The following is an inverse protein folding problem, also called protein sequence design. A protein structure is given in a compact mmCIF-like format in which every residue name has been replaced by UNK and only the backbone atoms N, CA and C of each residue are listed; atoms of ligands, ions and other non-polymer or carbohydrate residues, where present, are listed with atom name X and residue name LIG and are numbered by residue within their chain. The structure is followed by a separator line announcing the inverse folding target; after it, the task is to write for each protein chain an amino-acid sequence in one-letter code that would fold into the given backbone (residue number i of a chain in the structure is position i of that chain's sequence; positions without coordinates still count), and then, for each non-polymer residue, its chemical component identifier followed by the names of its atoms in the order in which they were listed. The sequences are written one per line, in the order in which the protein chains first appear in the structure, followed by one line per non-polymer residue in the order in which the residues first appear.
data_IF_493986549299
#
_entry.id   IF_493986549299
#
_cell.length_a   1.000
_cell.length_b   1.000
_cell.length_c   1.000
_cell.angle_alpha   90.00
_cell.angle_beta   90.00
_cell.angle_gamma   90.00
#
_symmetry.space_group_name_H-M   'P 1'
#
loop_
_entity.id
_entity.type
_entity.pdbx_description
1 polymer ?
#
# COMPACT_ATOMS: atom_id res chain seq x y z
N UNK A 1 19.81 23.98 1.59
CA UNK A 1 20.49 23.09 2.84
C UNK A 1 21.90 21.98 2.35
N UNK A 2 22.63 21.92 2.66
CA UNK A 2 23.61 20.98 2.77
C UNK A 2 23.02 19.28 2.79
N UNK A 3 22.93 18.36 1.93
CA UNK A 3 22.68 17.36 2.33
C UNK A 3 23.60 16.62 3.15
N UNK A 4 22.47 16.24 4.22
CA UNK A 4 22.92 15.58 5.39
C UNK A 4 23.68 14.16 4.93
N UNK A 5 25.08 14.00 5.75
CA UNK A 5 25.60 12.89 5.26
C UNK A 5 25.25 11.51 5.91
N UNK A 6 25.47 10.12 5.57
CA UNK A 6 25.18 9.29 5.95
C UNK A 6 26.02 8.69 7.21
N UNK A 7 27.30 9.33 7.33
CA UNK A 7 27.71 9.44 9.08
C UNK A 7 26.69 10.17 9.64
N UNK A 8 26.27 11.65 9.61
CA UNK A 8 25.40 12.28 10.29
C UNK A 8 24.27 11.92 10.96
N UNK A 9 23.51 11.22 10.19
CA UNK A 9 22.47 9.96 9.49
C UNK A 9 22.64 9.05 11.14
N UNK A 10 23.92 8.28 10.42
CA UNK A 10 24.32 7.07 11.31
C UNK A 10 24.10 7.58 13.02
N UNK A 11 25.39 8.62 13.26
CA UNK A 11 25.38 9.27 15.02
C UNK A 11 24.16 9.21 15.26
N UNK A 12 23.19 10.31 14.10
CA UNK A 12 22.16 10.56 15.30
C UNK A 12 20.96 9.66 15.79
N UNK A 13 20.99 8.43 14.64
CA UNK A 13 20.38 7.56 14.74
C UNK A 13 20.95 6.33 16.22
N UNK A 14 22.36 6.19 15.81
CA UNK A 14 22.65 5.62 17.19
C UNK A 14 22.82 6.37 18.61
N UNK A 15 22.65 7.53 18.38
CA UNK A 15 21.91 8.55 19.62
C UNK A 15 20.85 8.62 20.17
N UNK A 16 20.04 8.58 19.13
CA UNK A 16 18.33 8.39 19.39
C UNK A 16 18.10 6.83 20.01
N UNK A 17 18.51 5.85 19.72
CA UNK A 17 18.52 4.66 20.25
C UNK A 17 19.26 3.82 21.33
N UNK A 18 20.03 4.51 21.65
CA UNK A 18 21.38 4.33 22.26
C UNK A 18 20.81 3.20 23.79
N UNK A 19 19.40 3.60 24.21
CA UNK A 19 18.86 2.78 25.29
C UNK A 19 18.29 1.26 25.10
N UNK A 20 17.97 1.18 23.39
CA UNK A 20 17.20 0.06 22.85
C UNK A 20 18.55 -0.85 22.09
N UNK A 21 18.48 -2.10 22.52
CA UNK A 21 18.59 -3.56 22.13
C UNK A 21 18.12 -4.09 20.81
N UNK A 22 18.76 -4.14 20.04
CA UNK A 22 18.43 -4.81 18.79
C UNK A 22 18.46 -6.31 18.64
N UNK A 23 17.44 -6.62 17.64
CA UNK A 23 16.92 -6.56 16.52
C UNK A 23 15.58 -5.41 17.04
N UNK A 24 15.50 -4.19 16.18
CA UNK A 24 14.29 -3.14 16.70
C UNK A 24 14.22 -2.54 14.83
N UNK A 25 13.18 -2.01 14.96
CA UNK A 25 12.59 -0.96 13.70
C UNK A 25 12.29 0.33 13.84
N UNK A 26 12.58 0.95 13.57
CA UNK A 26 12.37 2.79 13.47
C UNK A 26 11.40 3.32 12.54
N UNK A 27 11.07 4.70 12.92
CA UNK A 27 10.26 4.79 12.00
C UNK A 27 10.88 6.65 11.93
N UNK A 28 11.67 7.21 11.14
CA UNK A 28 12.16 9.01 11.16
C UNK A 28 11.24 9.72 10.97
N UNK A 29 10.06 10.24 11.86
CA UNK A 29 9.27 10.88 11.70
C UNK A 29 9.66 12.53 10.56
N UNK A 30 10.93 12.51 10.42
CA UNK A 30 11.42 14.37 9.76
C UNK A 30 11.50 13.30 8.74
N UNK A 31 11.98 12.17 8.26
CA UNK A 31 11.90 11.69 6.76
C UNK A 31 10.58 11.13 6.68
N UNK A 32 9.83 10.71 7.24
CA UNK A 32 7.94 10.12 6.59
C UNK A 32 7.44 11.66 6.25
N UNK A 33 7.58 12.56 7.00
CA UNK A 33 6.85 13.59 6.77
C UNK A 33 7.62 14.27 5.68
N UNK A 34 8.65 14.14 4.94
CA UNK A 34 9.48 15.20 3.88
C UNK A 34 8.34 14.21 2.47
N UNK A 35 8.71 13.11 2.89
CA UNK A 35 8.10 12.19 2.23
C UNK A 35 6.63 12.23 2.05
N UNK A 36 5.66 12.54 2.83
CA UNK A 36 4.32 12.76 2.46
C UNK A 36 4.26 13.97 1.89
N UNK A 37 4.63 15.04 2.30
CA UNK A 37 4.98 16.43 1.67
C UNK A 37 5.49 16.19 0.07
N UNK A 38 6.08 15.38 -0.01
CA UNK A 38 6.64 14.92 -2.13
C UNK A 38 5.12 14.75 -2.14
N UNK A 39 4.62 13.59 -1.65
CA UNK A 39 3.55 12.78 -2.22
C UNK A 39 2.22 13.43 -2.13
N UNK A 40 2.03 14.36 -1.38
CA UNK A 40 0.74 15.31 -2.03
C UNK A 40 1.47 16.25 -2.82
N UNK A 41 2.63 16.74 -3.18
CA UNK A 41 2.83 17.63 -4.02
C UNK A 41 2.72 17.07 -5.52
N UNK A 42 3.39 15.78 -5.33
CA UNK A 42 2.66 14.83 -6.57
C UNK A 42 1.65 15.10 -7.08
N UNK A 43 1.10 14.99 -6.32
CA UNK A 43 -0.28 14.52 -6.19
C UNK A 43 -1.54 15.28 -6.37
N UNK A 44 -0.81 16.47 -6.46
CA UNK A 44 -1.87 18.05 -6.33
C UNK A 44 -2.43 18.05 -7.55
N UNK A 45 -3.75 18.40 -8.07
CA UNK A 45 -4.85 18.86 -7.01
C UNK A 45 -5.58 17.73 -5.86
N UNK A 46 -5.14 16.22 -6.19
CA UNK A 46 -6.13 15.44 -6.12
C UNK A 46 -5.61 15.07 -4.75
N UNK A 47 -6.52 14.54 -3.67
CA UNK A 47 -6.70 13.90 -2.45
C UNK A 47 -5.36 12.55 -2.77
N UNK A 48 -4.95 11.97 -1.77
CA UNK A 48 -4.03 10.57 -1.90
C UNK A 48 -4.90 9.40 -0.93
N UNK A 49 -5.86 8.47 -1.27
CA UNK A 49 -6.52 7.67 -0.59
C UNK A 49 -5.14 6.84 0.10
N UNK A 50 -4.94 6.99 1.33
CA UNK A 50 -3.76 6.12 2.29
C UNK A 50 -3.94 4.29 2.02
N UNK A 51 -2.69 3.87 1.50
CA UNK A 51 -2.40 2.18 1.12
C UNK A 51 -2.14 1.79 2.39
N UNK A 52 -2.82 1.52 3.17
CA UNK A 52 -2.85 0.86 4.69
C UNK A 52 -1.55 -0.40 4.57
N UNK A 53 -1.83 -1.33 3.65
CA UNK A 53 -0.53 -2.05 3.36
C UNK A 53 0.49 -1.55 3.17
N UNK A 54 0.99 -0.57 3.05
CA UNK A 54 2.34 -0.07 2.80
C UNK A 54 2.47 0.27 4.38
N UNK A 55 1.65 0.64 5.18
CA UNK A 55 2.07 0.95 6.63
C UNK A 55 1.99 0.17 7.59
N UNK A 56 0.73 -0.44 7.33
CA UNK A 56 0.45 -1.79 8.68
C UNK A 56 1.18 -1.41 9.56
N UNK A 57 0.72 0.03 10.26
CA UNK A 57 0.48 0.87 11.59
C UNK A 57 -0.63 1.83 11.74
N UNK A 58 -1.55 1.23 12.38
CA UNK A 58 -2.56 2.31 12.74
C UNK A 58 -2.02 3.55 13.18
N UNK A 59 -1.64 4.23 14.10
CA UNK A 59 -1.17 5.43 14.93
C UNK A 59 -0.42 5.89 13.65
N UNK A 60 0.41 5.82 12.78
CA UNK A 60 1.04 6.19 11.79
C UNK A 60 -0.14 6.38 10.49
N UNK A 61 -0.53 5.62 10.43
CA UNK A 61 -2.03 5.56 9.65
C UNK A 61 -3.11 7.29 9.91
N UNK A 62 -3.21 7.06 11.19
CA UNK A 62 -4.23 8.41 11.84
C UNK A 62 -3.42 9.47 11.91
N UNK A 63 -1.94 9.60 12.04
CA UNK A 63 -1.51 10.55 11.96
C UNK A 63 -1.07 11.15 10.53
N UNK A 64 -1.10 10.58 9.47
CA UNK A 64 -0.78 10.71 7.94
C UNK A 64 -2.54 11.07 7.42
N UNK A 65 -3.28 10.64 8.04
CA UNK A 65 -4.91 10.95 7.40
C UNK A 65 -5.19 12.29 8.18
N UNK A 66 -4.38 12.88 8.96
CA UNK A 66 -4.95 13.99 9.31
C UNK A 66 -4.16 15.34 8.37
N UNK A 67 -3.11 14.57 7.67
CA UNK A 67 -2.76 15.77 6.72
C UNK A 67 -3.73 15.66 5.42
N UNK A 68 -3.92 17.16 5.15
CA UNK A 68 -4.96 17.93 3.85
C UNK A 68 -4.62 17.24 2.68
N UNK A 69 -3.80 16.49 2.22
CA UNK A 69 -3.83 16.00 1.05
C UNK A 69 -3.94 14.34 0.81
N UNK A 70 -4.67 14.21 2.24
CA UNK A 70 -4.39 12.57 2.51
C UNK A 70 -6.39 12.47 2.96
N UNK A 71 -7.04 11.13 2.12
CA UNK A 71 -7.97 11.44 2.43
C UNK A 71 -8.69 9.46 2.40
N UNK A 72 -8.95 9.24 3.38
CA UNK A 72 -9.22 7.58 3.02
C UNK A 72 -8.44 6.44 3.36
N UNK A 73 -8.70 5.71 3.49
CA UNK A 73 -8.04 4.30 3.73
C UNK A 73 -8.00 3.30 2.21
N UNK A 74 -7.29 3.27 1.71
CA UNK A 74 -7.01 1.84 0.71
C UNK A 74 -7.00 0.58 1.39
N UNK A 75 -7.58 -0.37 2.32
CA UNK A 75 -7.49 -1.17 2.32
C UNK A 75 -7.12 -2.72 2.03
N UNK A 76 -6.62 -3.63 2.24
CA UNK A 76 -6.04 -4.91 1.20
C UNK A 76 -6.65 -6.37 1.34
N UNK A 77 -7.65 -6.21 2.74
CA UNK A 77 -8.57 -7.08 2.61
C UNK A 77 -9.98 -6.72 3.24
N UNK A 78 -11.24 -7.64 3.34
CA UNK A 78 -12.03 -6.77 4.07
C UNK A 78 -12.17 -7.66 5.53
N UNK A 79 -11.49 -8.27 5.93
CA UNK A 79 -10.96 -8.54 7.86
C UNK A 79 -10.49 -7.14 8.13
N UNK A 80 -8.99 -6.45 7.49
CA UNK A 80 -8.93 -5.21 7.55
C UNK A 80 -9.94 -4.34 7.53
N UNK A 81 -10.56 -3.93 7.04
CA UNK A 81 -11.39 -2.61 6.52
C UNK A 81 -12.11 -3.06 7.88
N UNK A 82 -13.14 -3.80 8.14
CA UNK A 82 -13.79 -4.23 9.19
C UNK A 82 -13.02 -3.95 10.41
N UNK A 83 -11.73 -4.53 10.77
CA UNK A 83 -11.24 -4.41 11.80
C UNK A 83 -10.75 -2.84 11.84
N UNK A 84 -10.50 -2.01 11.13
CA UNK A 84 -10.44 -0.37 11.12
C UNK A 84 -11.29 0.56 11.45
N UNK A 85 -12.56 -0.03 10.89
CA UNK A 85 -13.79 0.64 10.96
C UNK A 85 -14.25 0.37 12.50
N UNK A 86 -13.90 -1.05 13.40
CA UNK A 86 -13.80 -1.31 14.76
C UNK A 86 -13.32 0.21 15.28
N UNK A 87 -12.20 0.27 14.95
CA UNK A 87 -11.20 1.50 15.01
C UNK A 87 -11.65 2.86 14.93
N UNK A 88 -12.25 3.27 14.55
CA UNK A 88 -12.83 4.66 14.37
C UNK A 88 -12.68 5.43 12.57
N UNK A 89 -12.09 4.24 11.77
CA UNK A 89 -11.64 4.77 10.48
C UNK A 89 -13.37 4.73 9.57
N UNK A 90 -13.42 5.79 9.06
CA UNK A 90 -14.79 5.94 8.90
C UNK A 90 -14.97 6.29 6.51
N UNK A 91 -13.60 6.21 6.22
CA UNK A 91 -13.95 6.10 4.76
C UNK A 91 -12.86 4.87 4.36
N UNK A 92 -13.24 3.81 4.14
CA UNK A 92 -12.12 2.79 3.63
C UNK A 92 -12.74 2.08 2.26
N UNK A 93 -11.91 2.10 1.35
CA UNK A 93 -12.28 0.92 0.05
C UNK A 93 -10.93 -0.05 0.41
N UNK A 94 -11.55 -1.08 -0.29
CA UNK A 94 -10.60 -2.79 -0.07
C UNK A 94 -10.92 -2.58 -1.31
N UNK A 95 -9.28 -2.78 -1.98
CA UNK A 95 -8.56 -2.65 -3.26
C UNK A 95 -8.57 -3.66 -4.05
N UNK A 96 -9.32 -4.74 -3.04
CA UNK A 96 -8.94 -6.69 -3.43
C UNK A 96 -10.58 -6.78 -3.36
N UNK A 97 -10.85 -7.60 -4.71
CA UNK A 97 -12.22 -8.43 -4.17
C UNK A 97 -11.83 -9.65 -3.18
N UNK A 98 -12.87 -10.15 -2.79
CA UNK A 98 -12.66 -11.18 -1.06
C UNK A 98 -13.94 -12.23 -1.55
N UNK A 99 -13.36 -13.55 -1.36
CA UNK A 99 -14.39 -14.80 -1.37
C UNK A 99 -14.50 -14.81 -0.01
N UNK A 100 -14.28 -13.91 1.14
CA UNK A 100 -14.68 -14.63 2.19
C UNK A 100 -15.88 -14.19 3.12
N UNK A 101 -16.79 -15.22 2.95
CA UNK A 101 -18.44 -14.82 3.37
C UNK A 101 -18.44 -14.54 4.57
N UNK A 102 -17.61 -15.12 5.20
CA UNK A 102 -17.54 -14.50 6.86
C UNK A 102 -17.51 -13.05 6.75
N UNK A 103 -16.43 -12.25 5.83
CA UNK A 103 -16.68 -10.53 6.14
C UNK A 103 -17.68 -10.25 5.23
N UNK A 104 -17.75 -10.77 4.38
CA UNK A 104 -19.50 -10.31 3.73
C UNK A 104 -20.63 -10.12 4.55
N UNK A 105 -20.47 -10.84 5.10
CA UNK A 105 -22.11 -11.23 6.27
C UNK A 105 -21.52 -9.92 7.29
N UNK A 106 -20.64 -9.81 8.02
CA UNK A 106 -20.22 -8.88 8.78
C UNK A 106 -19.93 -6.91 8.25
N UNK A 107 -19.55 -7.36 6.77
CA UNK A 107 -19.94 -5.97 6.80
C UNK A 107 -21.61 -5.64 5.96
N UNK A 108 -22.16 -6.54 5.75
CA UNK A 108 -23.39 -6.61 5.56
C UNK A 108 -24.54 -6.09 6.80
N UNK A 109 -23.90 -6.64 7.63
CA UNK A 109 -24.06 -5.94 9.55
C UNK A 109 -23.82 -4.34 9.61
N UNK A 110 -22.58 -4.16 9.27
CA UNK A 110 -22.07 -3.10 9.89
C UNK A 110 -22.32 -2.32 9.20
N UNK A 111 -22.63 -2.46 8.04
CA UNK A 111 -23.91 -1.18 6.66
C UNK A 111 -25.04 -1.27 7.56
N UNK A 112 -25.60 -2.18 8.11
CA UNK A 112 -26.82 -1.70 8.40
C UNK A 112 -26.67 -1.01 10.13
N UNK A 113 -25.74 -1.31 11.02
CA UNK A 113 -25.68 -0.77 12.40
C UNK A 113 -25.26 0.50 12.15
N UNK A 114 -24.00 0.81 11.06
CA UNK A 114 -23.18 2.32 11.11
C UNK A 114 -23.09 2.82 9.66
N UNK A 115 -24.24 3.69 9.23
CA UNK A 115 -24.04 3.90 8.27
C UNK A 115 -23.22 4.80 8.05
N UNK A 116 -22.72 5.70 8.91
CA UNK A 116 -21.78 6.46 8.58
C UNK A 116 -20.50 6.20 8.13
N UNK A 117 -19.96 5.06 8.79
CA UNK A 117 -18.74 4.04 8.39
C UNK A 117 -19.20 3.42 6.43
N UNK A 118 -18.37 4.57 6.17
CA UNK A 118 -18.51 4.05 4.37
C UNK A 118 -16.91 2.52 4.23
N UNK A 119 -17.48 1.70 4.30
CA UNK A 119 -16.84 0.37 3.64
C UNK A 119 -17.51 0.16 2.36
N UNK A 120 -16.40 0.12 1.20
CA UNK A 120 -16.88 0.06 -0.22
C UNK A 120 -15.95 -1.42 -0.69
N UNK A 121 -16.43 -1.98 -1.09
CA UNK A 121 -15.60 -3.54 -1.56
C UNK A 121 -15.82 -3.39 -3.11
N UNK A 122 -14.61 -3.79 -3.84
CA UNK A 122 -13.77 -4.25 -4.92
C UNK A 122 -15.11 -5.43 -5.78
N UNK A 123 -15.30 -4.96 -6.77
CA UNK A 123 -15.78 -5.83 -7.65
C UNK A 123 -15.71 -6.25 -9.37
N UNK A 124 -15.79 -7.04 -9.40
CA UNK A 124 -15.21 -6.88 -11.34
C UNK A 124 -15.96 -8.62 -11.91
N UNK A 125 -16.64 -8.89 -11.33
CA UNK A 125 -17.20 -10.56 -11.79
C UNK A 125 -19.18 -10.61 -11.26
N UNK A 126 -19.19 -11.05 -11.42
CA UNK A 126 -20.88 -11.46 -11.76
C UNK A 126 -20.88 -12.75 -9.92
N UNK A 127 -19.73 -13.50 -10.11
CA UNK A 127 -19.81 -14.38 -9.04
C UNK A 127 -19.52 -13.65 -7.60
N UNK A 128 -18.57 -12.50 -7.57
CA UNK A 128 -18.69 -11.80 -6.90
C UNK A 128 -19.65 -11.32 -5.92
N UNK A 129 -20.69 -10.62 -6.65
CA UNK A 129 -22.04 -10.15 -6.65
C UNK A 129 -23.26 -11.37 -6.13
N UNK A 130 -22.73 -12.77 -6.33
CA UNK A 130 -23.78 -13.71 -6.07
C UNK A 130 -23.26 -14.60 -4.61
N UNK A 131 -22.33 -14.23 -4.10
CA UNK A 131 -22.05 -13.79 -2.97
C UNK A 131 -21.96 -12.93 -1.74
N UNK A 132 -21.98 -11.70 -2.81
CA UNK A 132 -22.60 -10.81 -1.67
C UNK A 132 -24.01 -10.70 -1.74
N UNK A 133 -24.67 -11.05 -2.32
CA UNK A 133 -26.58 -11.13 -2.24
C UNK A 133 -26.49 -12.63 -1.20
N UNK A 134 -25.82 -13.46 -1.41
CA UNK A 134 -26.26 -14.49 -0.24
C UNK A 134 -25.31 -14.01 1.22
N UNK A 135 -24.61 -13.25 1.35
CA UNK A 135 -24.16 -12.61 2.37
C UNK A 135 -25.23 -11.37 2.57
N UNK A 136 -26.45 -10.69 2.08
CA UNK A 136 -27.12 -9.81 2.63
C UNK A 136 -28.30 -10.67 2.68
N UNK A 137 -28.55 -11.43 1.87
CA UNK A 137 -29.78 -12.45 2.25
C UNK A 137 -29.68 -13.05 3.48
N UNK A 138 -28.57 -13.85 4.21
CA UNK A 138 -28.05 -14.33 5.59
C UNK A 138 -27.83 -13.13 6.48
N UNK A 139 -27.77 -11.99 6.25
CA UNK A 139 -27.90 -11.10 7.04
C UNK A 139 -29.46 -10.68 7.85
N UNK A 140 -29.34 -10.57 9.25
CA UNK A 140 -30.45 -10.45 10.01
C UNK A 140 -31.13 -9.40 9.54
N UNK A 141 -32.25 -8.82 9.27
CA UNK A 141 -32.93 -7.60 9.28
C UNK A 141 -33.07 -7.03 10.50
N UNK A 142 -32.35 -5.89 10.88
CA UNK A 142 -32.20 -5.11 11.90
C UNK A 142 -33.19 -5.11 13.44
N UNK A 143 -32.24 -5.51 14.15
CA UNK A 143 -33.61 -6.00 15.32
C UNK A 143 -34.02 -4.55 15.58
N UNK A 144 -35.35 -4.25 15.56
CA UNK A 144 -35.82 -3.18 15.91
C UNK A 144 -36.09 -2.54 17.07
N UNK A 145 -35.28 -1.23 17.35
CA UNK A 145 -35.78 -0.57 18.90
C UNK A 145 -36.91 -1.27 19.68
N UNK A 146 -36.51 -1.15 20.71
CA UNK A 146 -37.43 -1.91 22.08
C UNK A 146 -38.32 -1.57 21.65
N UNK A 147 -39.63 -2.05 21.48
CA UNK A 147 -41.02 -1.35 21.85
C UNK A 147 -41.87 -0.36 22.74
N UNK A 148 -41.86 0.69 22.50
CA UNK A 148 -43.10 1.65 23.03
C UNK A 148 -43.99 1.66 22.06
N UNK A 149 -45.14 1.26 22.40
CA UNK A 149 -46.21 1.57 22.25
C UNK A 149 -47.04 2.99 21.99
N UNK A 150 -46.69 3.20 20.47
CA UNK A 150 -47.75 3.99 19.63
C UNK A 150 -48.03 4.04 18.20
N UNK A 151 -49.07 4.06 18.07
CA UNK A 151 -49.53 4.06 16.46
C UNK A 151 -48.71 3.54 15.42
N UNK A 152 -49.16 2.71 14.69
CA UNK A 152 -48.56 2.47 13.86
C UNK A 152 -49.73 2.95 12.74
N UNK A 153 -49.45 3.70 11.30
CA UNK A 153 -49.63 4.59 10.47
C UNK A 153 -48.35 3.84 9.48
N UNK A 154 -48.51 3.48 8.30
CA UNK A 154 -47.58 3.47 7.00
C UNK A 154 -46.61 2.37 7.06
N UNK A 155 -46.81 1.79 6.16
CA UNK A 155 -45.19 0.93 5.91
C UNK A 155 -44.41 1.32 5.14
N UNK A 156 -42.64 0.94 5.87
CA UNK A 156 -42.31 1.56 5.66
C UNK A 156 -40.98 1.26 7.00
N UNK A 157 -40.40 0.11 7.24
CA UNK A 157 -39.36 0.07 8.05
C UNK A 157 -38.00 0.44 7.42
N UNK A 158 -37.07 1.33 8.33
CA UNK A 158 -35.75 2.22 7.55
C UNK A 158 -35.56 1.33 6.77
N UNK A 159 -35.32 1.82 5.53
CA UNK A 159 -34.79 0.97 4.50
C UNK A 159 -33.20 0.90 4.75
N UNK A 160 -32.72 -0.49 4.60
CA UNK A 160 -31.34 -0.72 4.73
C UNK A 160 -30.27 0.05 4.12
N UNK A 161 -29.40 0.32 4.70
CA UNK A 161 -28.45 1.40 3.57
C UNK A 161 -27.58 0.12 2.71
N UNK A 162 -27.51 0.06 1.61
CA UNK A 162 -26.78 -0.55 0.43
C UNK A 162 -24.99 -1.09 0.58
N UNK A 163 -25.04 -1.83 0.28
CA UNK A 163 -23.61 -2.09 0.53
C UNK A 163 -22.83 -1.71 -0.41
N UNK A 164 -21.90 -0.67 -0.53
CA UNK A 164 -21.15 -0.01 -1.33
C UNK A 164 -19.65 -0.53 -2.19
N UNK A 165 -20.13 -0.73 -3.35
CA UNK A 165 -19.88 -1.12 -4.58
C UNK A 165 -18.43 -0.32 -5.52
N UNK A 166 -17.02 -1.00 -5.53
CA UNK A 166 -16.56 -0.23 -6.59
C UNK A 166 -16.16 -1.28 -7.67
N UNK A 167 -16.20 -0.96 -8.83
CA UNK A 167 -15.86 -1.94 -9.75
C UNK A 167 -14.22 -1.79 -10.35
N UNK A 168 -13.61 -2.51 -10.86
CA UNK A 168 -12.34 -2.91 -10.53
C UNK A 168 -12.37 -2.71 -12.73
N UNK A 169 -11.32 -1.48 -12.90
CA UNK A 169 -11.12 -2.36 -14.70
C UNK A 169 -9.38 -2.50 -14.32
N UNK A 170 -9.54 -3.72 -15.30
CA UNK A 170 -8.38 -4.22 -15.52
C UNK A 170 -7.25 -2.76 -16.36
N UNK A 171 -6.42 -2.37 -15.62
CA UNK A 171 -5.06 -1.30 -16.35
C UNK A 171 -4.21 -1.68 -17.35
N UNK A 172 -3.83 -3.47 -17.37
CA UNK A 172 -2.75 -3.94 -18.29
C UNK A 172 -2.91 -3.39 -19.20
N UNK A 173 -2.16 -3.06 -19.86
CA UNK A 173 -1.71 -2.95 -21.62
C UNK A 173 -2.02 -4.03 -22.52
N UNK A 174 -2.65 -4.44 -23.48
CA UNK A 174 -3.13 -5.46 -23.92
C UNK A 174 -3.14 -5.11 -25.42
N UNK A 175 -1.77 -5.84 -26.09
CA UNK A 175 -1.31 -5.74 -27.30
C UNK A 175 -1.81 -6.77 -28.20
N UNK A 176 -1.43 -6.69 -29.77
CA UNK A 176 -1.99 -8.07 -30.49
C UNK A 176 -3.04 -8.80 -30.25
N UNK A 177 -4.33 -7.80 -29.89
CA UNK A 177 -5.44 -9.01 -29.82
C UNK A 177 -5.78 -9.30 -28.49
N UNK A 178 -4.79 -8.92 -27.80
CA UNK A 178 -5.27 -9.39 -26.36
C UNK A 178 -4.39 -10.49 -25.88
N UNK A 179 -2.82 -11.24 -26.91
CA UNK A 179 -2.07 -12.32 -26.92
C UNK A 179 -1.07 -11.76 -26.32
N UNK A 180 -0.64 -10.49 -25.91
CA UNK A 180 0.41 -9.43 -25.22
C UNK A 180 -0.49 -9.00 -24.08
N UNK A 181 -0.27 -9.21 -23.04
CA UNK A 181 -0.66 -8.80 -21.52
C UNK A 181 0.77 -7.97 -20.81
N UNK A 182 0.52 -6.84 -20.66
CA UNK A 182 1.21 -6.30 -19.57
C UNK A 182 0.87 -5.38 -18.54
N UNK A 183 1.11 -6.15 -17.47
CA UNK A 183 0.93 -5.30 -15.60
C UNK A 183 0.50 -6.68 -15.46
N UNK A 184 -0.39 -5.96 -14.02
CA UNK A 184 -1.31 -7.56 -13.39
C UNK A 184 -2.14 -7.62 -13.77
N UNK A 185 -2.45 -8.95 -13.54
CA UNK A 185 -3.59 -9.69 -13.92
C UNK A 185 -4.41 -9.77 -13.22
N UNK A 186 -5.45 -9.21 -12.95
CA UNK A 186 -6.51 -8.79 -11.97
C UNK A 186 -7.67 -9.16 -12.68
N UNK A 187 -8.60 -7.56 -13.09
CA UNK A 187 -9.71 -7.95 -13.39
C UNK A 187 -10.00 -8.63 -14.74
N UNK A 188 -11.17 -8.98 -14.97
CA UNK A 188 -11.86 -9.68 -16.30
C UNK A 188 -11.87 -8.25 -17.14
N UNK A 189 -12.29 -7.34 -16.46
CA UNK A 189 -12.91 -5.93 -17.17
C UNK A 189 -11.66 -4.92 -17.61
N UNK A 190 -11.71 -5.16 -19.58
CA UNK A 190 -10.68 -4.39 -19.84
C UNK A 190 -11.29 -3.39 -20.54
N UNK A 191 -12.52 -3.25 -21.13
CA UNK A 191 -13.11 -2.82 -21.95
C UNK A 191 -14.08 -1.37 -21.29
N UNK A 192 -14.52 -0.04 -22.45
CA UNK A 192 -15.60 0.48 -21.52
C UNK A 192 -16.83 -0.34 -21.38
N UNK A 193 -17.13 -1.72 -22.75
CA UNK A 193 -18.53 -1.81 -22.62
C UNK A 193 -18.50 -2.87 -21.45
N UNK A 194 -17.77 -3.59 -21.17
CA UNK A 194 -17.20 -4.84 -20.07
C UNK A 194 -17.53 -4.11 -18.96
N UNK A 195 -17.26 -2.54 -18.67
CA UNK A 195 -17.64 -2.10 -17.71
C UNK A 195 -19.08 -1.36 -17.05
N UNK A 196 -19.46 -0.98 -18.53
CA UNK A 196 -20.78 -0.37 -18.47
C UNK A 196 -21.69 -1.70 -18.25
N UNK A 197 -21.24 -2.77 -18.59
CA UNK A 197 -22.31 -4.45 -18.65
C UNK A 197 -22.22 -4.98 -16.84
N UNK A 198 -21.17 -4.68 -16.49
CA UNK A 198 -20.83 -4.93 -15.34
C UNK A 198 -21.83 -3.81 -13.94
N UNK A 199 -21.52 -2.54 -14.46
CA UNK A 199 -22.08 -1.41 -13.60
C UNK A 199 -23.65 -1.26 -13.65
N UNK A 200 -24.04 -2.14 -14.74
CA UNK A 200 -25.28 -2.35 -15.11
C UNK A 200 -26.17 -3.56 -14.25
N UNK A 201 -24.82 -4.75 -14.32
CA UNK A 201 -25.75 -5.56 -13.14
C UNK A 201 -25.33 -5.49 -11.60
N UNK A 202 -24.60 -4.62 -11.50
CA UNK A 202 -24.17 -4.03 -10.02
C UNK A 202 -25.60 -3.07 -9.55
N UNK A 203 -25.64 -2.50 -10.54
CA UNK A 203 -27.10 -1.62 -9.82
C UNK A 203 -28.31 -2.16 -10.16
N UNK A 204 -28.13 -3.65 -10.67
CA UNK A 204 -29.77 -3.83 -10.78
C UNK A 204 -30.01 -4.94 -9.34
N UNK A 205 -28.54 -5.20 -8.41
CA UNK A 205 -28.50 -5.90 -7.14
C UNK A 205 -29.48 -5.34 -5.86
N UNK A 206 -30.42 -5.63 -5.28
CA UNK A 206 -31.15 -5.33 -4.16
C UNK A 206 -30.57 -4.81 -2.98
N UNK A 207 -30.01 -3.84 -2.62
CA UNK A 207 -29.17 -3.86 -1.50
C UNK A 207 -27.17 -3.34 -2.00
N UNK A 208 -26.96 -2.76 -3.02
CA UNK A 208 -25.67 -2.86 -3.41
C UNK A 208 -25.43 -1.49 -3.97
N UNK A 209 -25.00 -0.36 -3.98
CA UNK A 209 -24.64 1.05 -4.53
C UNK A 209 -23.25 0.90 -5.11
N UNK A 210 -23.66 1.34 -6.59
CA UNK A 210 -22.42 1.63 -7.46
C UNK A 210 -21.41 2.81 -7.13
N UNK A 211 -20.76 2.45 -6.12
CA UNK A 211 -20.11 4.04 -5.80
C UNK A 211 -18.49 4.71 -6.60
N UNK A 212 -18.20 3.53 -7.43
CA UNK A 212 -16.44 3.99 -7.74
C UNK A 212 -16.09 2.98 -8.87
N UNK A 213 -15.22 3.58 -9.26
CA UNK A 213 -14.22 2.91 -10.35
C UNK A 213 -12.76 2.79 -9.79
N UNK A 214 -12.14 1.76 -9.98
CA UNK A 214 -10.54 1.66 -9.68
C UNK A 214 -9.89 0.92 -10.59
N UNK A 215 -8.81 1.47 -10.99
CA UNK A 215 -7.73 0.70 -12.24
C UNK A 215 -6.65 1.27 -11.54
N UNK A 216 -5.89 -0.11 -11.13
CA UNK A 216 -4.30 0.27 -10.56
C UNK A 216 -3.28 -0.20 -11.72
N UNK A 217 -2.27 1.01 -12.23
CA UNK A 217 -1.15 0.57 -13.27
C UNK A 217 -0.31 -0.06 -12.76
N UNK A 218 -0.16 -1.04 -12.50
CA UNK A 218 1.22 -2.03 -11.90
C UNK A 218 2.57 -1.48 -12.76
N UNK A 219 2.23 -1.83 -14.04
CA UNK A 219 3.39 -1.80 -15.19
C UNK A 219 3.81 -0.23 -15.36
N UNK A 220 3.02 0.94 -14.64
CA UNK A 220 3.24 2.05 -14.70
C UNK A 220 4.27 2.49 -13.18
N UNK A 221 3.26 2.35 -11.91
CA UNK A 221 3.52 2.70 -10.44
C UNK A 221 4.71 1.20 -9.85
N UNK A 222 4.60 0.51 -10.30
CA UNK A 222 5.55 -0.63 -10.07
C UNK A 222 6.93 -1.27 -10.94
N UNK A 223 7.42 -0.16 -11.64
CA UNK A 223 8.78 -0.66 -12.20
C UNK A 223 9.23 0.34 -12.38
N UNK A 224 10.45 0.23 -11.62
CA UNK A 224 11.59 1.36 -11.50
C UNK A 224 12.39 2.23 -12.96
N UNK A 225 12.72 2.87 -13.00
CA UNK A 225 13.15 3.59 -14.88
C UNK A 225 14.14 4.49 -14.82
N UNK A 226 15.06 4.02 -13.87
CA UNK A 226 16.40 4.19 -13.64
C UNK A 226 17.16 2.95 -13.92
N UNK A 227 18.37 3.09 -14.74
CA UNK A 227 19.08 1.85 -14.53
C UNK A 227 20.29 1.74 -13.37
N UNK A 228 20.01 0.24 -13.13
CA UNK A 228 20.68 -0.03 -11.81
C UNK A 228 22.35 -0.41 -11.46
N UNK A 229 22.59 0.56 -12.01
CA UNK A 229 24.31 0.66 -12.28
C UNK A 229 24.59 1.42 -13.98
N UNK A 230 26.28 1.12 -14.02
CA UNK A 230 26.66 1.85 -15.30
C UNK A 230 26.75 0.42 -16.38
N UNK A 231 26.54 0.90 -17.34
CA UNK A 231 26.52 0.45 -18.37
C UNK A 231 25.43 0.24 -19.63
N UNK A 232 25.98 0.49 -20.82
CA UNK A 232 24.74 0.58 -22.07
C UNK A 232 23.57 -0.01 -21.89
N UNK A 233 23.80 -1.11 -21.94
CA UNK A 233 22.81 -2.49 -22.18
C UNK A 233 21.54 -1.88 -20.71
N UNK A 234 21.72 -1.70 -19.80
CA UNK A 234 21.24 -1.50 -18.76
C UNK A 234 20.36 0.07 -18.73
N UNK A 235 20.76 0.73 -19.19
CA UNK A 235 20.74 2.15 -20.04
C UNK A 235 19.68 2.20 -21.16
N UNK A 236 19.80 0.89 -22.16
CA UNK A 236 18.66 0.42 -23.25
C UNK A 236 17.53 -0.24 -22.12
N UNK A 237 17.73 -1.05 -21.13
CA UNK A 237 17.01 -1.44 -20.34
C UNK A 237 15.83 -0.41 -20.19
N UNK A 238 16.66 0.34 -18.99
CA UNK A 238 15.83 1.73 -18.32
C UNK A 238 14.97 2.33 -19.80
N UNK A 239 15.22 2.60 -20.76
CA UNK A 239 14.86 3.06 -22.04
C UNK A 239 13.48 2.41 -22.31
N UNK A 240 13.78 1.33 -22.50
CA UNK A 240 12.93 0.60 -22.75
C UNK A 240 11.44 0.03 -21.80
N UNK A 241 11.88 0.14 -20.64
CA UNK A 241 10.75 0.30 -19.60
C UNK A 241 10.39 1.64 -19.65
N UNK A 242 10.81 2.85 -19.89
CA UNK A 242 10.75 4.34 -19.75
C UNK A 242 9.33 4.33 -21.40
N UNK A 243 9.84 3.69 -22.12
CA UNK A 243 8.56 3.78 -23.33
C UNK A 243 7.50 2.84 -23.37
N UNK A 244 7.75 1.83 -22.65
CA UNK A 244 6.36 0.62 -22.36
C UNK A 244 5.80 1.75 -21.17
N UNK A 245 6.24 2.41 -20.23
CA UNK A 245 5.55 2.99 -19.34
C UNK A 245 4.71 4.12 -20.02
N UNK A 246 5.62 5.17 -21.10
CA UNK A 246 4.65 6.09 -21.81
C UNK A 246 3.53 5.31 -22.48
N UNK A 247 3.64 4.41 -23.78
CA UNK A 247 2.58 3.46 -24.43
C UNK A 247 1.86 3.44 -23.29
N UNK A 248 1.63 2.74 -21.91
CA UNK A 248 1.05 2.21 -21.54
C UNK A 248 0.07 3.53 -20.46
N UNK A 249 0.62 4.56 -20.41
CA UNK A 249 0.02 5.29 -19.22
C UNK A 249 -1.18 6.03 -20.66
N UNK A 250 -0.73 6.30 -21.76
CA UNK A 250 -1.45 6.96 -22.98
C UNK A 250 -2.65 5.99 -23.32
N UNK A 251 -2.39 4.89 -23.26
CA UNK A 251 -3.40 4.17 -23.68
C UNK A 251 -4.36 3.87 -22.69
N UNK A 252 -4.23 3.60 -21.03
CA UNK A 252 -5.00 3.57 -20.17
C UNK A 252 -5.76 5.12 -19.78
N UNK A 253 -4.74 6.07 -19.96
CA UNK A 253 -5.92 7.20 -19.82
C UNK A 253 -7.09 7.30 -20.55
N UNK A 254 -6.59 6.93 -22.25
CA UNK A 254 -7.83 7.07 -23.11
C UNK A 254 -9.01 5.95 -22.81
N UNK A 255 -8.32 5.01 -22.76
CA UNK A 255 -9.72 4.10 -22.20
C UNK A 255 -10.17 4.12 -20.74
N UNK A 256 -9.48 4.48 -19.35
CA UNK A 256 -9.91 4.82 -18.43
C UNK A 256 -10.86 5.94 -18.48
N UNK A 257 -11.03 6.67 -19.37
CA UNK A 257 -11.93 7.96 -19.45
C UNK A 257 -13.08 7.37 -20.48
N UNK A 258 -12.62 6.48 -21.16
CA UNK A 258 -13.68 5.52 -22.32
C UNK A 258 -14.99 5.11 -20.96
N UNK A 259 -14.05 4.25 -20.43
CA UNK A 259 -14.81 3.57 -18.87
C UNK A 259 -15.58 4.19 -18.48
N UNK A 260 -15.29 5.15 -17.38
CA UNK A 260 -15.64 6.19 -16.77
C UNK A 260 -17.13 6.67 -17.40
N UNK A 261 -16.41 7.24 -18.70
CA UNK A 261 -17.76 7.43 -19.53
C UNK A 261 -18.69 6.71 -19.01
N UNK A 262 -18.98 5.57 -19.61
CA UNK A 262 -19.75 4.38 -19.95
C UNK A 262 -20.40 4.24 -18.90
N UNK A 263 -19.92 4.12 -17.81
CA UNK A 263 -20.39 3.42 -16.24
C UNK A 263 -21.27 4.72 -15.99
N UNK A 264 -20.57 5.57 -15.94
CA UNK A 264 -21.62 7.68 -15.56
C UNK A 264 -22.79 7.64 -16.05
N UNK A 265 -22.65 6.69 -17.17
CA UNK A 265 -24.03 6.70 -18.02
C UNK A 265 -24.81 5.79 -17.26
N UNK A 266 -24.52 4.61 -16.44
CA UNK A 266 -25.46 3.56 -15.92
C UNK A 266 -25.43 4.09 -14.03
N UNK A 267 -24.59 4.61 -13.71
CA UNK A 267 -24.75 5.18 -12.21
C UNK A 267 -23.62 6.49 -12.02
N UNK A 268 -24.01 7.21 -11.13
CA UNK A 268 -22.79 8.14 -11.07
C UNK A 268 -21.92 7.83 -10.02
N UNK A 269 -21.05 8.85 -10.43
CA UNK A 269 -19.65 7.66 -9.09
C UNK A 269 -19.02 8.91 -8.27
N UNK A 270 -19.22 8.24 -7.12
CA UNK A 270 -18.25 9.35 -5.95
C UNK A 270 -17.13 9.48 -6.26
N UNK A 271 -16.27 8.27 -6.78
CA UNK A 271 -14.82 8.26 -6.87
C UNK A 271 -14.32 7.29 -8.03
N UNK A 272 -13.19 7.61 -8.41
CA UNK A 272 -12.21 7.35 -9.69
C UNK A 272 -11.00 7.27 -8.98
N UNK A 273 -10.42 5.82 -8.76
CA UNK A 273 -9.18 5.72 -7.54
C UNK A 273 -8.30 4.83 -9.26
N UNK A 274 -7.17 5.73 -9.02
CA UNK A 274 -6.02 4.50 -9.86
C UNK A 274 -4.30 5.22 -9.28
N UNK A 275 -3.21 4.90 -9.56
CA UNK A 275 -2.01 5.41 -9.52
C UNK A 275 -1.38 4.76 -7.85
N UNK A 276 -0.57 5.04 -7.90
CA UNK A 276 0.79 4.48 -6.93
C UNK A 276 1.87 5.22 -6.81
N UNK A 277 2.48 5.25 -5.64
CA UNK A 277 3.65 6.18 -5.59
C UNK A 277 4.45 6.05 -6.95
N UNK A 278 4.39 5.62 -7.70
CA UNK A 278 5.54 5.49 -8.57
C UNK A 278 4.69 6.24 -9.89
N UNK A 279 3.34 6.90 -9.84
CA UNK A 279 2.79 6.87 -11.43
C UNK A 279 1.96 8.57 -9.97
N UNK A 280 2.08 9.17 -9.43
CA UNK A 280 1.43 9.72 -8.66
C UNK A 280 0.96 10.88 -10.23
N UNK A 281 2.02 11.58 -9.89
CA UNK A 281 2.44 12.92 -11.40
C UNK A 281 1.42 12.38 -12.67
N UNK A 282 1.56 11.64 -13.19
CA UNK A 282 0.90 11.30 -14.23
C UNK A 282 -0.44 10.95 -14.53
N UNK A 283 -0.85 10.12 -13.27
CA UNK A 283 -2.18 9.83 -13.03
C UNK A 283 -3.29 10.78 -12.52
N UNK A 284 -2.18 11.95 -11.84
CA UNK A 284 -2.82 13.53 -11.26
C UNK A 284 -3.16 13.95 -12.36
N UNK A 285 -2.82 14.10 -13.73
CA UNK A 285 -3.34 14.90 -14.83
C UNK A 285 -4.57 13.91 -15.55
N UNK A 286 -5.05 13.18 -15.23
CA UNK A 286 -6.08 12.72 -16.00
C UNK A 286 -7.94 13.03 -15.37
N UNK A 287 -8.28 13.38 -16.10
CA UNK A 287 -9.40 14.40 -15.73
C UNK A 287 -10.37 13.00 -14.81
N UNK A 288 -10.37 12.40 -15.96
CA UNK A 288 -11.06 11.11 -15.01
C UNK A 288 -10.82 10.66 -13.69
N UNK A 289 -9.88 10.53 -13.25
CA UNK A 289 -9.20 9.92 -11.44
C UNK A 289 -10.29 11.42 -10.68
N UNK A 290 -10.42 10.93 -9.89
CA UNK A 290 -10.71 11.94 -8.99
C UNK A 290 -9.89 12.06 -7.42
N UNK A 291 -9.35 10.69 -7.26
CA UNK A 291 -8.18 10.21 -6.04
C UNK A 291 -7.01 9.47 -6.43
N UNK A 292 -6.18 9.45 -5.52
CA UNK A 292 -4.82 8.53 -6.15
C UNK A 292 -4.70 7.99 -5.02
N UNK A 293 -4.29 6.43 -5.24
CA UNK A 293 -4.38 5.55 -4.24
C UNK A 293 -2.13 5.66 -4.18
N UNK A 294 -1.99 5.42 -3.03
CA UNK A 294 -0.31 5.29 -2.67
C UNK A 294 -0.10 5.31 -0.99
N UNK A 295 0.96 4.87 -0.89
CA UNK A 295 1.43 4.97 0.56
C UNK A 295 2.81 4.17 0.85
N UNK A 296 3.43 3.69 -0.30
CA UNK A 296 4.63 2.41 0.25
C UNK A 296 6.06 4.05 -0.22
N UNK A 297 5.59 5.29 -0.69
CA UNK A 297 6.66 6.13 -0.47
C UNK A 297 7.02 6.92 0.74
N UNK A 298 6.26 7.13 1.79
CA UNK A 298 5.69 7.13 3.41
C UNK A 298 7.54 6.39 4.02
N UNK A 299 7.61 5.15 3.61
CA UNK A 299 8.54 4.61 4.64
C UNK A 299 9.93 4.29 3.78
N UNK A 300 10.21 4.80 2.56
CA UNK A 300 11.34 4.65 1.66
C UNK A 300 11.79 4.37 1.47
N UNK A 301 11.23 2.47 1.22
CA UNK A 301 11.48 1.35 0.67
C UNK A 301 12.55 1.13 -0.26
N UNK A 302 13.87 -0.02 -0.26
CA UNK A 302 15.00 0.21 -1.38
C UNK A 302 14.29 0.09 -2.63
N UNK A 303 13.30 -0.12 -3.10
CA UNK A 303 12.86 -0.39 -4.43
C UNK A 303 12.44 1.11 -5.07
N UNK A 304 12.23 2.06 -4.33
CA UNK A 304 12.25 3.37 -5.24
C UNK A 304 13.92 4.13 -5.46
N UNK A 305 14.79 3.78 -5.02
CA UNK A 305 16.06 3.86 -5.79
C UNK A 305 16.21 3.72 -6.97
N UNK A 306 15.53 2.83 -7.43
CA UNK A 306 15.46 2.31 -9.07
C UNK A 306 14.12 3.74 -10.21
N UNK A 307 14.07 4.51 -9.36
CA UNK A 307 13.15 5.64 -9.82
C UNK A 307 13.45 6.78 -10.34
N UNK A 308 13.28 7.82 -11.05
CA UNK A 308 13.86 8.51 -11.86
C UNK A 308 13.11 9.97 -11.10
N UNK A 309 11.94 9.68 -11.13
CA UNK A 309 10.85 11.19 -10.91
C UNK A 309 10.85 11.87 -9.73
N UNK A 310 11.49 10.73 -8.55
CA UNK A 310 11.45 11.00 -7.38
C UNK A 310 12.63 10.08 -6.28
N UNK A 311 12.13 10.54 -5.30
CA UNK A 311 14.03 9.56 -4.46
C UNK A 311 13.32 9.96 -2.52
N UNK A 312 12.36 8.83 -2.39
CA UNK A 312 11.62 8.93 -0.82
C UNK A 312 12.88 8.97 -0.32
N UNK A 313 13.40 9.54 1.11
CA UNK A 313 14.19 9.75 2.03
C UNK A 313 13.88 8.28 2.67
N UNK A 314 14.63 7.11 3.30
CA UNK A 314 14.74 5.83 4.29
C UNK A 314 14.36 6.59 5.15
N UNK A 315 12.61 6.14 5.43
CA UNK A 315 12.02 6.79 7.02
C UNK A 315 11.86 5.45 7.73
N UNK A 316 11.69 4.35 7.51
CA UNK A 316 11.74 3.19 7.70
C UNK A 316 12.85 2.31 7.75
N UNK A 317 13.96 1.78 9.08
CA UNK A 317 15.02 1.22 9.08
C UNK A 317 14.35 -0.56 9.89
N UNK A 318 15.75 -0.54 10.28
CA UNK A 318 15.61 -1.61 11.30
C UNK A 318 17.64 -1.56 11.80
N UNK A 319 17.35 -2.33 13.36
CA UNK A 319 18.80 -2.06 13.67
C UNK A 319 18.93 -3.42 13.51
N UNK A 320 19.84 -4.43 13.76
CA UNK A 320 20.36 -5.80 13.55
C UNK A 320 21.95 -5.74 14.34
N UNK A 321 21.87 -6.50 15.58
CA UNK A 321 23.54 -6.63 16.20
C UNK A 321 24.36 -7.20 15.65
N UNK A 322 25.92 -6.80 15.59
CA UNK A 322 27.02 -7.57 15.20
C UNK A 322 27.27 -8.50 16.17
N UNK A 323 27.10 -10.45 15.68
CA UNK A 323 27.55 -11.17 16.57
C UNK A 323 28.45 -12.14 16.39
N UNK A 324 28.99 -11.79 15.49
CA UNK A 324 30.51 -12.08 14.54
C UNK A 324 31.34 -11.50 14.15
N UNK A 325 32.67 -12.05 13.93
CA UNK A 325 33.67 -11.11 12.67
C UNK A 325 34.45 -12.44 12.52
N UNK A 326 34.18 -13.31 11.59
CA UNK A 326 34.43 -14.28 10.91
C UNK A 326 35.82 -13.91 10.19
N UNK A 327 36.20 -12.69 9.88
CA UNK A 327 37.47 -12.18 9.47
C UNK A 327 38.04 -10.81 8.78
N UNK A 328 38.63 -10.46 8.15
CA UNK A 328 39.09 -9.03 7.72
C UNK A 328 37.39 -8.96 6.75
N UNK A 329 37.28 -7.61 7.02
CA UNK A 329 36.14 -7.17 5.58
C UNK A 329 34.69 -7.74 5.75
N UNK A 330 34.37 -8.79 6.95
CA UNK A 330 33.03 -9.52 7.17
C UNK A 330 32.96 -9.10 8.46
N UNK A 331 31.85 -8.84 9.02
CA UNK A 331 30.88 -8.95 10.12
C UNK A 331 29.42 -10.17 9.81
N UNK A 332 28.78 -10.36 10.98
CA UNK A 332 27.30 -11.21 10.70
C UNK A 332 26.63 -10.69 11.70
N UNK A 333 25.58 -10.19 11.36
CA UNK A 333 24.89 -9.92 11.89
C UNK A 333 23.38 -11.01 12.01
N UNK A 334 22.85 -10.87 13.83
CA UNK A 334 21.78 -11.35 13.78
C UNK A 334 20.52 -11.23 13.23
N UNK A 335 19.92 -12.03 12.28
CA UNK A 335 18.56 -12.05 11.64
C UNK A 335 18.57 -11.22 10.31
N UNK A 336 17.65 -9.92 9.72
CA UNK A 336 17.84 -9.72 8.91
C UNK A 336 17.01 -10.37 7.45
N UNK A 337 16.45 -11.35 7.47
CA UNK A 337 16.54 -12.16 6.22
C UNK A 337 14.85 -12.43 6.21
N UNK A 338 14.43 -12.19 4.99
CA UNK A 338 13.06 -12.48 4.46
C UNK A 338 12.99 -11.36 2.88
N UNK A 339 11.88 -12.39 2.10
CA UNK A 339 11.33 -11.88 0.75
C UNK A 339 10.63 -11.03 0.62
N UNK A 340 10.62 -9.81 -0.09
CA UNK A 340 9.69 -9.11 0.00
C UNK A 340 8.49 -9.58 -1.10
N UNK A 341 7.27 -9.48 -1.26
CA UNK A 341 6.63 -9.85 -2.40
C UNK A 341 6.90 -9.38 -3.76
N UNK A 342 6.45 -10.23 -4.89
CA UNK A 342 6.91 -10.12 -5.83
C UNK A 342 7.71 -11.18 -6.47
N UNK A 343 8.41 -11.05 -7.78
CA UNK A 343 9.31 -11.92 -8.04
C UNK A 343 10.56 -12.01 -7.41
N UNK A 344 11.08 -13.44 -7.04
CA UNK A 344 12.12 -13.86 -5.85
C UNK A 344 13.47 -13.23 -6.98
N UNK A 345 13.49 -12.44 -6.12
CA UNK A 345 15.15 -11.88 -6.92
C UNK A 345 15.76 -11.36 -5.35
N UNK A 346 16.98 -10.79 -5.71
CA UNK A 346 18.30 -10.10 -5.10
C UNK A 346 17.47 -8.81 -4.42
N UNK A 347 16.52 -7.71 -5.60
CA UNK A 347 15.75 -5.99 -5.38
C UNK A 347 14.47 -6.89 -4.08
N UNK A 348 14.29 -8.21 -4.03
CA UNK A 348 13.05 -8.33 -2.94
C UNK A 348 13.89 -8.55 -1.34
N UNK A 349 15.31 -8.60 -1.41
CA UNK A 349 16.02 -8.63 -0.16
C UNK A 349 16.08 -7.60 0.70
N UNK A 350 15.73 -7.35 2.55
CA UNK A 350 16.38 -6.19 2.67
C UNK A 350 17.69 -6.31 2.60
N UNK A 351 18.81 -4.79 2.32
CA UNK A 351 19.59 -4.28 2.49
C UNK A 351 20.69 -3.68 3.55
N UNK A 352 21.98 -3.68 3.96
CA UNK A 352 22.35 -3.14 4.58
C UNK A 352 21.99 -1.29 4.48
N UNK A 353 22.21 -0.43 4.84
CA UNK A 353 22.03 1.01 4.90
C UNK A 353 22.77 1.50 5.47
N UNK A 354 23.05 1.57 6.93
CA UNK A 354 24.62 1.98 7.64
C UNK A 354 25.10 1.48 8.61
N UNK A 355 26.40 1.40 8.95
CA UNK A 355 27.30 2.34 7.85
C UNK A 355 27.20 1.73 6.85
N UNK A 356 27.38 2.99 5.41
CA UNK A 356 27.62 2.87 4.25
C UNK A 356 28.82 2.18 3.77
N UNK A 357 27.99 1.18 2.35
CA UNK A 357 29.35 0.67 2.12
C UNK A 357 29.56 -0.99 2.09
N UNK A 358 28.38 -1.39 3.44
CA UNK A 358 28.42 -2.65 3.67
C UNK A 358 27.18 -2.87 2.57
N UNK A 359 27.83 -4.77 2.12
CA UNK A 359 27.21 -5.47 1.25
C UNK A 359 26.30 -6.68 1.27
N UNK A 360 25.62 -7.28 1.01
CA UNK A 360 24.81 -8.67 1.44
C UNK A 360 26.10 -9.50 0.70
N UNK A 361 26.56 -10.89 1.13
CA UNK A 361 27.40 -11.70 0.98
C UNK A 361 26.42 -12.28 -0.76
N UNK A 362 26.91 -12.30 -1.52
CA UNK A 362 26.52 -13.34 -2.55
C UNK A 362 25.87 -14.17 -3.07
N UNK A 363 26.65 -15.48 -2.36
CA UNK A 363 26.10 -16.62 -1.35
C UNK A 363 24.62 -16.79 -0.63
N UNK A 364 25.44 -16.13 -0.10
CA UNK A 364 23.99 -16.31 1.44
C UNK A 364 22.76 -15.52 1.10
N UNK A 365 23.37 -14.32 0.84
CA UNK A 365 22.13 -13.41 1.11
C UNK A 365 21.70 -12.81 2.26
N UNK A 366 20.58 -12.19 2.70
CA UNK A 366 20.04 -12.12 3.42
C UNK A 366 19.52 -13.15 4.26
N UNK A 367 20.19 -14.29 5.55
CA UNK A 367 19.81 -15.27 6.21
C UNK A 367 18.33 -14.77 7.06
N UNK A 368 17.97 -16.07 7.43
CA UNK A 368 16.84 -15.74 8.82
C UNK A 368 17.53 -15.21 9.81
N UNK A 369 18.54 -16.14 10.16
CA UNK A 369 19.01 -15.98 11.78
C UNK A 369 20.56 -14.85 11.66
N UNK A 370 21.04 -15.43 10.61
CA UNK A 370 22.64 -14.87 10.38
C UNK A 370 22.75 -14.04 8.91
N UNK A 371 23.01 -12.99 9.11
CA UNK A 371 23.01 -12.08 7.47
C UNK A 371 24.85 -12.19 7.60
N UNK A 372 25.57 -12.52 6.66
CA UNK A 372 27.09 -12.41 6.66
C UNK A 372 26.55 -10.51 5.86
N UNK A 373 27.49 -9.72 6.16
CA UNK A 373 28.16 -8.37 5.55
C UNK A 373 28.97 -7.97 4.94
N UNK A 374 29.34 -8.42 4.09
CA UNK A 374 30.67 -7.41 3.26
C UNK A 374 31.34 -6.36 2.98
N UNK A 375 32.69 -5.82 3.57
CA UNK A 375 32.53 -4.39 2.72
C UNK A 375 33.68 -3.82 4.19
N UNK A 376 34.54 -2.60 3.55
CA UNK A 376 35.69 -1.99 4.70
C UNK A 376 34.89 -1.56 5.96
N UNK A 377 33.60 -1.07 5.60
CA UNK A 377 33.01 -0.54 7.45
C UNK A 377 32.76 -1.71 8.44
N UNK A 378 33.24 -3.08 7.77
CA UNK A 378 33.30 -4.30 8.73
C UNK A 378 34.24 -4.05 9.36
N UNK A 379 35.37 -3.86 9.19
CA UNK A 379 36.95 -3.94 10.17
C UNK A 379 36.38 -3.06 11.12
N UNK A 380 35.73 -1.73 11.39
CA UNK A 380 35.56 -1.08 12.17
C UNK A 380 34.57 -1.38 13.18
N UNK A 381 34.11 -2.61 12.79
CA UNK A 381 32.29 -2.74 13.60
C UNK A 381 32.86 -4.09 14.66
N UNK A 382 32.75 -3.98 15.82
CA UNK A 382 32.61 -4.82 17.13
C UNK A 382 31.68 -5.73 16.88
N UNK A 383 32.08 -6.24 17.39
CA UNK A 383 30.50 -7.96 18.12
C UNK A 383 29.70 -6.92 19.18
N UNK A 384 28.03 -6.70 19.22
CA UNK A 384 27.72 -5.80 19.92
C UNK A 384 27.26 -4.37 18.90
N UNK A 385 27.94 -3.98 18.28
CA UNK A 385 27.62 -2.70 17.45
C UNK A 385 26.35 -3.34 16.37
N UNK A 386 25.79 -1.82 16.17
CA UNK A 386 25.02 -1.86 14.58
C UNK A 386 24.68 -2.13 13.69
N UNK A 387 24.10 -2.45 12.78
CA UNK A 387 24.18 -2.84 11.77
C UNK A 387 22.54 -2.35 10.87
N UNK A 388 22.88 -0.51 10.86
CA UNK A 388 21.32 -0.42 9.79
C UNK A 388 20.75 -0.89 8.92
N UNK A 389 19.29 -1.36 8.36
CA UNK A 389 19.07 -2.45 7.32
C UNK A 389 17.96 -1.76 6.58
N UNK A 390 17.65 -1.72 5.59
CA UNK A 390 16.42 -0.60 4.87
C UNK A 390 15.76 -2.07 4.27
N UNK A 391 14.47 -1.77 4.33
CA UNK A 391 13.44 -3.07 3.89
C UNK A 391 13.11 -2.93 2.48
N UNK A 392 13.37 -3.74 1.66
CA UNK A 392 13.39 -3.72 0.14
C UNK A 392 11.68 -3.41 -0.49
N UNK A 393 10.44 -3.26 0.22
CA UNK A 393 9.10 -2.70 -0.28
C UNK A 393 8.78 -2.77 1.32
N UNK A 394 7.60 -1.57 1.30
CA UNK A 394 6.87 -1.15 2.33
C UNK A 394 5.78 -2.15 2.89
N UNK A 395 5.56 -1.95 3.88
CA UNK A 395 4.52 -2.87 4.88
C UNK A 395 5.40 -3.94 5.42
N UNK A 396 6.07 -4.79 4.45
CA UNK A 396 6.28 -5.66 5.09
C UNK A 396 7.13 -6.09 6.07
N UNK A 397 7.81 -4.68 6.42
CA UNK A 397 8.89 -4.52 7.51
C UNK A 397 7.81 -4.72 8.69
N UNK A 398 6.67 -4.52 8.68
CA UNK A 398 5.62 -4.28 9.84
C UNK A 398 4.99 -6.14 10.49
N UNK A 399 5.23 -6.84 9.51
CA UNK A 399 5.26 -8.31 9.69
C UNK A 399 6.13 -9.03 10.10
N UNK A 400 7.40 -8.25 10.28
CA UNK A 400 8.54 -8.92 10.97
C UNK A 400 9.01 -8.42 12.47
N UNK A 401 8.55 -6.74 12.84
CA UNK A 401 8.78 -6.24 13.86
C UNK A 401 7.26 -5.94 14.36
N UNK A 402 6.73 -6.14 15.94
CA UNK A 402 5.70 -6.06 16.61
C UNK A 402 5.73 -4.77 17.08
N UNK A 403 6.83 -3.73 17.17
CA UNK A 403 6.59 -2.69 17.94
C UNK A 403 7.89 -1.31 16.47
N UNK A 404 7.53 -0.15 16.39
CA UNK A 404 8.03 0.90 15.97
C UNK A 404 8.49 1.83 16.99
N UNK A 405 9.89 2.32 16.70
CA UNK A 405 10.09 3.39 17.30
C UNK A 405 10.02 4.68 16.58
N UNK A 406 9.48 5.68 16.92
CA UNK A 406 9.43 6.74 16.00
C UNK A 406 10.24 7.97 16.66
N UNK A 407 11.05 8.34 15.88
CA UNK A 407 12.15 9.31 15.98
C UNK A 407 11.84 10.79 15.30
N UNK A 408 12.08 11.37 16.44
CA UNK A 408 11.76 12.78 15.85
C UNK A 408 13.05 13.75 16.20
N UNK A 409 14.22 14.06 15.30
CA UNK A 409 15.29 14.54 15.45
C UNK A 409 16.10 13.58 16.09
N UNK A 410 16.76 13.75 17.58
CA UNK A 410 17.96 12.76 18.03
C UNK A 410 16.95 11.95 19.20
N UNK A 411 15.79 11.48 19.08
CA UNK A 411 15.29 11.07 20.44
C UNK A 411 14.02 10.12 19.79
N UNK A 412 13.71 9.36 20.35
CA UNK A 412 12.63 8.19 20.31
C UNK A 412 11.59 9.42 20.78
N UNK A 413 10.56 9.76 20.76
CA UNK A 413 9.33 10.26 20.78
C UNK A 413 8.22 9.49 21.32
N UNK A 414 7.92 8.32 20.33
CA UNK A 414 7.02 7.37 21.15
C UNK A 414 7.61 5.86 20.33
N UNK A 415 6.79 4.83 21.31
CA UNK A 415 6.62 3.44 20.38
C UNK A 415 5.30 3.06 20.12
N UNK A 416 4.93 2.21 19.17
CA UNK A 416 3.47 2.10 18.79
C UNK A 416 3.68 0.79 17.99
N UNK A 417 2.49 -0.01 18.04
CA UNK A 417 2.58 -1.26 17.58
C UNK A 417 2.16 -1.09 16.05
N UNK A 418 2.31 -2.11 15.73
CA UNK A 418 2.40 -2.65 13.82
C UNK A 418 1.18 -3.51 14.26
N UNK A 419 0.19 -3.89 12.80
CA UNK A 419 -0.53 -4.49 13.08
C UNK A 419 -0.31 -6.14 13.38
N UNK A 420 0.69 -6.73 13.62
CA UNK A 420 1.24 -7.94 13.88
C UNK A 420 1.62 -7.47 15.50
N UNK A 421 1.66 -6.34 16.40
CA UNK A 421 1.72 -6.09 17.56
C UNK A 421 0.34 -5.79 17.74
N UNK A 422 -0.48 -5.55 17.36
CA UNK A 422 -2.11 -5.81 17.61
C UNK A 422 -2.62 -7.00 17.77
N UNK A 423 -1.90 -8.41 17.11
CA UNK A 423 -2.23 -9.44 17.16
C UNK A 423 -3.04 -9.21 15.66
N UNK A 424 -2.61 -8.35 14.87
CA UNK A 424 -3.36 -8.75 13.14
C UNK A 424 -2.62 -9.16 12.36
N UNK A 425 -3.09 -10.33 11.37
CA UNK A 425 -2.90 -10.63 10.18
C UNK A 425 -3.78 -11.19 9.52
N UNK A 426 -3.79 -10.34 9.01
CA UNK A 426 -4.94 -10.47 7.56
C UNK A 426 -4.20 -11.12 6.08
N UNK A 427 -3.45 -11.51 5.98
CA UNK A 427 -3.47 -12.24 5.00
C UNK A 427 -2.58 -13.77 5.35
#
# INVERSE_FOLDING_TARGET
MTPISDADVLDRLEYATAALDPPFAVVDLDALWANAADMERRAAPKPIRLASKSVRCRALQERVLERPGFRGTLAYTLPEALWLAGRGFEDILVAYPTADRGALRELARLTAERPETRVSIMVDSLAQLDLLDAALAAAPASASAPSSDVLRSSTGGPARQPVRACLELDAGLRLLDGRVRIGAKRSPVHTPAQAAALARAIVAREGVELVGMMAYEAQIAGLGDAPSGPGLALELRAGAVRLLQALSARELAARRRAAVAAVRAVAPLELVNGGGTGSLEGTAREDAVTELAAGSGLYGPGLFDAYRAFSPRPAALFALPVVRRPGPGVVTALGGGYLASGPADRARLPRPHLPAGLRLDRQEGAGEVQTPLLGAPADTLAVGDRVWMRHAKAGELCERFSRLHLIEGDRVVEEVPTYRGEGQCFL
#
